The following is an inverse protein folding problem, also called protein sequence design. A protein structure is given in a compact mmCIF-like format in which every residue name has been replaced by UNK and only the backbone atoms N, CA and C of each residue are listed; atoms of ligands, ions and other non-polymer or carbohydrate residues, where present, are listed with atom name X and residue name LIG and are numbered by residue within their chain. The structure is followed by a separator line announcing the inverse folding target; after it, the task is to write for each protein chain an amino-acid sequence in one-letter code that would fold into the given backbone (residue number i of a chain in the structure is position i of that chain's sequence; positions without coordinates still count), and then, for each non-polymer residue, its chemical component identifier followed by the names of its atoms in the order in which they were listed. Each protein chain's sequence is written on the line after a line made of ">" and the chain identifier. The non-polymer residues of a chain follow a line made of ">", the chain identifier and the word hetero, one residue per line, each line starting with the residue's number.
data_IF_612313934615
#
_entry.id   IF_612313934615
#
_cell.length_a   1.000
_cell.length_b   1.000
_cell.length_c   1.000
_cell.angle_alpha   90.00
_cell.angle_beta   90.00
_cell.angle_gamma   90.00
#
_symmetry.space_group_name_H-M   'P 1'
#
loop_
_entity.id
_entity.type
_entity.pdbx_description
1 polymer ?
#
# COMPACT_ATOMS: atom_id res chain seq x y z
N UNK A 1 6.41 0.73 -13.31
CA UNK A 1 6.77 -0.55 -12.40
C UNK A 1 5.54 -1.63 -12.11
N UNK A 2 6.03 -2.95 -12.39
CA UNK A 2 4.85 -3.99 -12.12
C UNK A 2 4.60 -4.81 -10.92
N UNK A 3 3.48 -4.53 -10.58
CA UNK A 3 3.48 -4.86 -8.92
C UNK A 3 2.55 -6.04 -9.71
N UNK A 4 2.55 -7.02 -8.62
CA UNK A 4 2.01 -8.66 -8.64
C UNK A 4 1.82 -8.61 -7.28
N UNK A 5 0.44 -9.20 -6.78
CA UNK A 5 -0.54 -9.49 -5.91
C UNK A 5 -0.80 -10.59 -5.82
N UNK A 6 -0.26 -11.26 -4.70
CA UNK A 6 -0.15 -12.62 -4.19
C UNK A 6 -0.57 -12.82 -2.76
N UNK A 7 -1.83 -13.66 -2.49
CA UNK A 7 -2.08 -13.99 -1.25
C UNK A 7 -1.57 -14.99 -0.75
N UNK A 8 -0.69 -14.81 0.80
CA UNK A 8 -0.12 -15.61 1.80
C UNK A 8 -0.95 -17.18 1.87
N UNK A 9 -1.77 -17.42 1.03
CA UNK A 9 -2.41 -18.78 0.82
C UNK A 9 -1.39 -20.07 1.27
N UNK A 10 -0.21 -19.93 1.32
CA UNK A 10 1.15 -21.10 1.02
C UNK A 10 1.44 -21.39 0.02
N UNK A 11 0.67 -21.12 -0.99
CA UNK A 11 0.50 -22.12 -2.63
C UNK A 11 1.67 -21.12 -3.36
N UNK A 12 1.44 -19.59 -3.15
CA UNK A 12 1.98 -18.99 -4.01
C UNK A 12 3.48 -18.98 -3.64
N UNK A 13 4.40 -19.42 -4.35
CA UNK A 13 6.03 -19.37 -4.18
C UNK A 13 6.32 -17.67 -5.08
N UNK A 14 6.34 -16.82 -3.97
CA UNK A 14 7.25 -16.05 -4.60
C UNK A 14 8.63 -15.95 -5.58
N UNK A 15 8.91 -15.48 -7.01
CA UNK A 15 10.27 -15.69 -7.27
C UNK A 15 11.09 -14.96 -6.41
N UNK A 16 12.36 -15.98 -6.33
CA UNK A 16 13.55 -15.49 -5.56
C UNK A 16 14.13 -14.16 -6.49
N UNK A 17 14.41 -13.33 -5.23
CA UNK A 17 15.46 -12.07 -5.64
C UNK A 17 14.52 -11.20 -6.37
N UNK A 18 12.97 -11.22 -6.22
CA UNK A 18 11.75 -10.24 -6.50
C UNK A 18 11.57 -9.34 -4.84
N UNK A 19 11.69 -8.13 -4.99
CA UNK A 19 11.60 -7.30 -4.00
C UNK A 19 9.92 -7.38 -2.97
N UNK A 20 9.59 -7.73 -2.30
CA UNK A 20 8.54 -7.93 -1.71
C UNK A 20 8.01 -6.96 -0.72
N UNK A 21 6.79 -6.29 -1.10
CA UNK A 21 6.23 -5.02 -0.13
C UNK A 21 4.72 -6.19 0.47
N UNK A 22 4.62 -6.16 2.15
CA UNK A 22 3.45 -6.94 2.76
C UNK A 22 2.51 -6.26 3.16
N UNK A 23 1.48 -6.53 3.03
CA UNK A 23 0.28 -5.16 3.69
C UNK A 23 -0.41 -6.26 4.66
N UNK A 24 -0.70 -6.59 5.50
CA UNK A 24 -1.22 -6.98 6.62
C UNK A 24 -2.55 -6.57 6.93
N UNK A 25 -3.83 -7.35 6.61
CA UNK A 25 -4.84 -6.65 6.84
C UNK A 25 -5.34 -6.61 8.31
N UNK A 26 -5.51 -5.81 9.23
CA UNK A 26 -5.98 -6.07 10.60
C UNK A 26 -7.35 -5.65 10.87
N UNK A 27 -8.07 -6.75 11.77
CA UNK A 27 -9.61 -6.74 12.20
C UNK A 27 -10.32 -7.22 11.07
N UNK A 28 -11.94 -6.87 11.05
CA UNK A 28 -12.62 -7.31 10.30
C UNK A 28 -12.46 -6.21 8.95
N UNK A 29 -12.09 -7.47 7.67
CA UNK A 29 -11.75 -6.53 6.46
C UNK A 29 -13.13 -7.05 5.42
N UNK A 30 -13.99 -7.99 5.80
CA UNK A 30 -15.04 -8.66 5.31
C UNK A 30 -15.99 -7.85 5.13
N UNK A 31 -16.21 -6.52 3.97
CA UNK A 31 -16.80 -6.35 3.39
C UNK A 31 -18.32 -5.05 3.72
N UNK A 32 -18.63 -5.52 4.91
CA UNK A 32 -19.78 -4.76 5.97
C UNK A 32 -19.42 -3.46 6.13
N UNK A 33 -20.00 -2.06 5.84
CA UNK A 33 -19.31 -1.23 6.35
C UNK A 33 -20.07 -0.98 7.51
N UNK A 34 -19.29 -1.08 8.94
CA UNK A 34 -20.18 -1.36 10.75
C UNK A 34 -21.29 -0.96 10.68
N UNK A 35 -22.43 -1.77 10.83
CA UNK A 35 -23.56 -1.97 11.73
C UNK A 35 -23.33 -0.87 12.83
N UNK A 36 -22.10 -0.75 13.35
CA UNK A 36 -21.93 0.05 15.09
C UNK A 36 -21.73 0.89 15.18
N UNK A 37 -22.20 1.74 16.39
CA UNK A 37 -21.99 2.87 16.94
C UNK A 37 -20.07 3.06 17.04
N UNK A 38 -19.72 3.66 16.30
CA UNK A 38 -18.18 4.05 16.82
C UNK A 38 -18.68 5.11 17.82
N UNK A 39 -17.85 4.24 18.93
CA UNK A 39 -17.85 6.01 20.24
C UNK A 39 -16.68 6.70 19.54
N UNK A 40 -17.13 7.69 20.11
CA UNK A 40 -17.31 8.92 19.06
C UNK A 40 -15.99 9.95 19.45
N UNK A 41 -14.13 8.81 19.66
CA UNK A 41 -13.09 9.10 19.62
C UNK A 41 -12.36 8.49 18.47
N UNK A 42 -13.17 8.36 17.06
CA UNK A 42 -12.26 8.10 15.82
C UNK A 42 -11.66 9.57 14.91
N UNK A 43 -11.59 10.48 15.98
CA UNK A 43 -10.59 11.95 15.79
C UNK A 43 -9.30 12.02 15.53
N UNK A 44 -8.31 11.39 14.39
CA UNK A 44 -6.95 11.44 14.78
C UNK A 44 -6.30 9.90 14.71
N UNK A 45 -6.98 8.79 14.97
CA UNK A 45 -6.16 7.73 14.49
C UNK A 45 -5.35 7.17 13.92
N UNK A 46 -4.24 6.59 13.14
CA UNK A 46 -3.85 6.54 12.38
C UNK A 46 -4.82 5.02 11.93
N UNK A 47 -5.03 4.96 10.61
CA UNK A 47 -6.13 4.01 9.83
C UNK A 47 -5.43 3.09 9.08
N UNK A 48 -3.55 3.50 8.83
CA UNK A 48 -2.95 1.73 8.91
C UNK A 48 -1.09 2.62 9.20
N UNK A 49 -0.46 2.16 8.80
CA UNK A 49 1.20 2.25 9.29
C UNK A 49 2.06 1.38 8.95
N UNK A 50 3.37 2.04 7.75
CA UNK A 50 4.51 1.28 7.96
C UNK A 50 5.44 0.94 8.77
N UNK A 51 6.24 0.22 8.91
CA UNK A 51 6.72 -0.29 9.95
C UNK A 51 8.10 0.55 9.71
N UNK A 52 8.85 0.97 11.42
CA UNK A 52 9.92 1.68 10.51
C UNK A 52 10.79 0.75 11.87
N UNK A 53 12.14 0.18 11.47
CA UNK A 53 12.89 -0.76 12.23
C UNK A 53 14.21 0.23 12.51
N UNK A 54 14.84 0.72 13.87
CA UNK A 54 16.17 1.18 13.38
C UNK A 54 16.13 2.53 12.67
N UNK A 55 15.14 3.28 12.41
CA UNK A 55 14.85 4.68 11.38
C UNK A 55 14.80 4.03 9.94
N UNK A 56 14.75 2.85 9.48
CA UNK A 56 14.58 2.24 8.44
C UNK A 56 13.27 1.75 7.60
N UNK A 57 12.17 2.50 7.19
CA UNK A 57 11.27 2.17 6.35
C UNK A 57 11.58 0.54 6.17
N UNK A 58 10.41 -0.31 6.73
CA UNK A 58 10.24 -1.81 6.57
C UNK A 58 9.46 -1.86 5.02
N UNK A 59 9.45 -3.23 4.07
CA UNK A 59 8.50 -2.77 3.59
C UNK A 59 7.30 -4.07 3.95
N UNK A 60 6.80 -3.44 5.26
CA UNK A 60 5.58 -4.06 6.10
C UNK A 60 4.76 -2.90 6.46
N UNK A 61 3.51 -2.90 6.05
CA UNK A 61 2.66 -1.89 6.05
C UNK A 61 1.41 -2.80 6.80
N UNK A 62 0.76 -1.99 7.88
CA UNK A 62 -0.48 -2.79 8.47
C UNK A 62 -1.94 -2.00 7.95
N UNK A 63 -2.71 -2.50 7.80
CA UNK A 63 -3.91 -1.41 7.44
C UNK A 63 -5.01 -1.92 8.27
N UNK A 64 -5.15 -0.97 9.14
CA UNK A 64 -6.41 -1.75 10.21
C UNK A 64 -7.50 -1.25 9.46
N UNK A 65 -8.54 -2.32 9.34
CA UNK A 65 -10.13 -2.17 8.66
C UNK A 65 -10.75 -1.91 9.99
N UNK A 66 -10.90 -1.99 11.40
CA UNK A 66 -11.93 -1.38 12.33
C UNK A 66 -11.99 -0.25 12.26
N UNK A 67 -10.31 0.62 12.36
CA UNK A 67 -10.60 1.37 12.38
C UNK A 67 -10.65 2.70 11.14
N UNK A 68 -10.93 1.87 10.12
CA UNK A 68 -11.60 2.54 8.87
C UNK A 68 -12.80 2.61 8.86
N UNK A 69 -13.15 1.33 9.24
CA UNK A 69 -14.93 0.84 9.94
C UNK A 69 -15.09 1.69 10.55
N UNK A 70 -14.55 1.99 11.79
CA UNK A 70 -14.81 3.24 12.79
C UNK A 70 -15.08 4.64 12.08
N UNK A 71 -14.23 4.82 11.32
CA UNK A 71 -14.10 6.14 10.73
C UNK A 71 -15.24 6.39 9.54
N UNK A 72 -15.00 5.35 8.71
CA UNK A 72 -16.21 5.45 7.78
C UNK A 72 -18.09 5.76 8.74
N UNK A 73 -18.01 4.64 9.41
CA UNK A 73 -19.02 5.17 10.14
C UNK A 73 -19.59 6.52 10.66
N UNK A 74 -18.61 7.32 11.37
CA UNK A 74 -18.19 8.68 11.73
C UNK A 74 -18.59 9.53 10.85
N UNK A 75 -18.28 9.55 9.38
CA UNK A 75 -18.23 10.13 8.17
C UNK A 75 -19.97 10.28 7.64
N UNK A 76 -20.44 8.40 7.37
CA UNK A 76 -21.79 8.81 6.55
C UNK A 76 -22.58 8.06 7.74
N UNK A 77 -22.70 8.23 8.95
CA UNK A 77 -23.79 8.42 9.85
C UNK A 77 -25.32 7.62 9.23
N UNK A 78 -25.82 6.19 9.92
CA UNK A 78 -26.54 5.27 10.05
C UNK A 78 -27.56 5.00 8.75
N UNK A 79 -27.65 5.81 7.55
CA UNK A 79 -28.39 5.82 6.49
C UNK A 79 -28.33 4.28 5.78
N UNK A 80 -29.72 3.23 4.96
CA UNK A 80 -29.63 2.30 4.92
C UNK A 80 -28.34 2.26 3.71
N UNK A 81 -27.82 0.86 3.99
CA UNK A 81 -26.63 0.44 3.56
C UNK A 81 -26.87 0.67 1.93
N UNK A 82 -26.13 1.21 0.94
CA UNK A 82 -26.59 1.56 -0.61
C UNK A 82 -25.59 0.84 -1.41
N UNK A 83 -25.45 0.94 -2.68
CA UNK A 83 -23.90 0.13 -3.14
C UNK A 83 -22.85 1.43 -3.78
N UNK A 84 -23.61 2.61 -3.29
CA UNK A 84 -22.46 3.49 -3.54
C UNK A 84 -21.59 3.64 -2.21
N UNK A 85 -22.29 4.07 -0.76
CA UNK A 85 -21.69 3.36 0.21
C UNK A 85 -20.44 2.13 0.73
N UNK A 86 -20.96 1.06 0.32
CA UNK A 86 -20.00 -0.01 0.05
C UNK A 86 -18.88 0.47 -1.24
N UNK A 87 -19.60 1.30 -2.14
CA UNK A 87 -17.84 1.50 -3.00
C UNK A 87 -17.15 2.88 -2.09
N UNK A 88 -17.64 3.51 -1.61
CA UNK A 88 -16.81 4.42 -0.61
C UNK A 88 -16.24 3.94 0.21
N UNK A 89 -16.72 2.74 0.71
CA UNK A 89 -15.55 2.02 2.04
C UNK A 89 -14.70 1.67 1.35
N UNK A 90 -14.40 1.16 0.32
CA UNK A 90 -13.46 -0.03 -0.48
C UNK A 90 -13.07 1.25 -0.88
N UNK A 91 -13.08 2.56 -1.59
CA UNK A 91 -12.37 3.71 -1.70
C UNK A 91 -11.40 4.12 -0.62
N UNK A 92 -11.73 4.02 0.74
CA UNK A 92 -11.38 4.13 1.40
C UNK A 92 -10.20 3.54 2.00
N UNK A 93 -10.17 2.28 2.36
CA UNK A 93 -9.95 1.12 2.25
C UNK A 93 -8.48 0.87 0.96
N UNK A 94 -8.81 0.93 -0.14
CA UNK A 94 -7.75 1.20 -1.36
C UNK A 94 -6.81 2.49 -1.02
N UNK A 95 -7.00 4.06 -0.29
CA UNK A 95 -6.97 5.07 -0.28
C UNK A 95 -5.49 4.40 0.35
N UNK A 96 -5.69 4.07 1.91
CA UNK A 96 -5.10 3.58 3.25
C UNK A 96 -3.81 2.49 2.53
N UNK A 97 -4.40 1.57 1.63
CA UNK A 97 -3.49 0.89 1.14
C UNK A 97 -2.46 1.17 0.49
N UNK A 98 -3.17 2.63 -0.32
CA UNK A 98 -2.07 2.86 -1.37
C UNK A 98 -0.97 3.88 -0.51
N UNK A 99 -1.49 4.26 0.69
CA UNK A 99 -0.57 5.65 1.52
C UNK A 99 0.21 4.40 2.13
N UNK A 100 -0.05 3.34 2.49
CA UNK A 100 0.92 2.59 3.22
C UNK A 100 2.04 2.19 2.30
N UNK A 101 1.61 1.55 1.15
CA UNK A 101 2.10 1.38 0.13
C UNK A 101 3.63 2.49 -0.64
N UNK A 102 3.35 3.03 -0.94
CA UNK A 102 3.90 4.33 -0.95
C UNK A 102 5.00 4.87 0.02
N UNK A 103 4.44 4.10 1.28
CA UNK A 103 5.78 4.40 2.07
C UNK A 103 6.65 3.96 2.71
N UNK A 104 6.36 2.00 2.21
CA UNK A 104 6.95 1.47 2.16
C UNK A 104 8.19 1.08 0.98
N UNK A 105 7.38 1.38 -0.20
CA UNK A 105 8.17 1.42 -1.91
C UNK A 105 8.98 2.35 -2.43
N UNK A 106 8.61 3.59 -1.53
CA UNK A 106 9.63 4.74 -1.44
C UNK A 106 10.58 4.72 -0.41
N UNK A 107 10.49 4.25 0.66
CA UNK A 107 11.46 4.20 2.17
C UNK A 107 11.49 5.49 2.27
N UNK A 108 10.51 5.88 2.52
CA UNK A 108 10.12 7.42 3.05
C UNK A 108 9.10 7.58 4.32
N UNK A 109 9.21 8.37 5.43
CA UNK A 109 8.48 8.63 6.24
C UNK A 109 7.62 9.79 6.06
N UNK A 110 7.87 10.75 4.75
CA UNK A 110 7.25 11.60 4.80
C UNK A 110 6.18 11.62 3.91
N UNK A 111 5.22 12.31 4.60
CA UNK A 111 3.60 12.31 4.02
C UNK A 111 4.13 13.48 2.78
N UNK A 112 3.32 13.41 1.90
CA UNK A 112 2.85 13.81 0.08
C UNK A 112 1.79 15.09 0.83
N UNK A 113 1.69 15.60 -0.11
CA UNK A 113 0.66 16.96 -0.42
C UNK A 113 -0.71 16.86 -0.38
N UNK A 114 -0.66 15.40 -1.31
CA UNK A 114 -2.16 15.07 -2.33
C UNK A 114 -2.55 13.92 -1.86
N UNK A 115 -3.55 14.11 -1.84
CA UNK A 115 -5.08 12.36 -2.51
C UNK A 115 -4.32 11.47 -1.80
N UNK A 116 -3.66 10.55 -2.36
CA UNK A 116 -2.97 9.43 -1.76
C UNK A 116 -2.26 9.67 -0.99
N UNK A 117 -0.88 9.79 -0.95
CA UNK A 117 0.22 10.77 0.29
C UNK A 117 0.08 11.42 1.69
N UNK A 118 -1.23 12.01 1.58
CA UNK A 118 -1.64 12.97 2.45
C UNK A 118 -1.89 12.44 3.78
N UNK A 119 -1.26 12.90 4.39
CA UNK A 119 -1.47 12.26 6.02
C UNK A 119 -2.90 12.28 6.13
N UNK A 120 -3.72 12.85 5.94
CA UNK A 120 -5.05 12.74 6.45
C UNK A 120 -6.41 12.63 5.15
N UNK A 121 -6.68 11.52 5.61
CA UNK A 121 -7.76 11.40 4.35
C UNK A 121 -9.34 11.94 5.19
N UNK A 122 -10.23 12.69 3.99
CA UNK A 122 -11.60 13.20 4.42
C UNK A 122 -12.45 12.52 3.20
N UNK A 123 -13.90 12.93 4.01
CA UNK A 123 -15.34 11.65 3.30
C UNK A 123 -15.44 12.30 1.54
N UNK A 124 -14.81 13.21 1.84
CA UNK A 124 -14.43 13.87 0.15
C UNK A 124 -14.02 13.68 -0.64
N UNK A 125 -12.82 12.61 -0.27
CA UNK A 125 -11.43 11.78 -0.73
C UNK A 125 -12.60 10.91 -1.41
N UNK A 126 -13.23 10.23 -1.10
CA UNK A 126 -14.33 9.45 -1.36
C UNK A 126 -15.08 8.94 -2.48
N UNK A 127 -15.50 10.23 -2.97
CA UNK A 127 -16.18 10.45 -4.19
C UNK A 127 -15.80 9.69 -5.55
N UNK A 128 -13.91 9.84 -5.32
CA UNK A 128 -13.31 9.33 -6.85
C UNK A 128 -12.30 8.17 -5.99
N UNK A 129 -11.56 7.45 -6.79
CA UNK A 129 -9.99 6.31 -6.17
C UNK A 129 -9.20 7.19 -6.51
N UNK A 130 -8.48 6.72 -5.46
CA UNK A 130 -7.02 7.44 -5.21
C UNK A 130 -6.55 7.60 -6.58
N UNK A 131 -5.75 8.78 -6.10
CA UNK A 131 -4.75 9.48 -7.40
C UNK A 131 -3.33 9.75 -7.34
N UNK A 132 -2.21 9.17 -8.45
CA UNK A 132 -1.24 9.42 -7.81
C UNK A 132 -0.76 10.74 -8.63
N UNK A 133 -0.11 11.82 -7.85
CA UNK A 133 0.25 13.29 -8.97
C UNK A 133 1.70 12.55 -9.49
N UNK A 134 2.39 13.56 -10.59
CA UNK A 134 3.04 13.28 -11.31
C UNK A 134 4.58 12.65 -10.89
N UNK A 135 4.46 13.67 -9.97
CA UNK A 135 5.88 13.42 -8.46
C UNK A 135 5.70 12.14 -8.37
N UNK A 136 4.56 11.38 -7.84
CA UNK A 136 4.84 10.21 -6.96
C UNK A 136 4.59 9.23 -8.21
N UNK A 137 3.96 9.15 -9.49
CA UNK A 137 4.96 8.67 -10.60
C UNK A 137 5.73 8.28 -10.64
N UNK A 138 6.53 9.79 -10.94
CA UNK A 138 7.86 9.94 -11.62
C UNK A 138 8.74 8.90 -10.74
N UNK A 139 8.52 8.81 -9.40
CA UNK A 139 9.41 8.51 -8.20
C UNK A 139 8.92 6.78 -8.18
N UNK A 140 8.10 6.37 -8.44
CA UNK A 140 8.05 4.60 -8.72
C UNK A 140 8.62 4.11 -10.27
N UNK A 141 8.21 5.02 -10.92
CA UNK A 141 9.39 4.87 -12.00
C UNK A 141 10.87 4.49 -12.35
N UNK A 142 11.51 5.63 -11.46
CA UNK A 142 12.45 5.68 -11.12
C UNK A 142 13.43 4.33 -10.47
N UNK A 143 12.11 4.15 -8.94
CA UNK A 143 12.38 3.26 -8.58
C UNK A 143 12.54 1.32 -9.43
N UNK A 144 11.38 1.55 -9.96
CA UNK A 144 11.35 0.49 -11.17
C UNK A 144 12.68 0.20 -12.24
N UNK A 145 13.12 1.43 -12.76
CA UNK A 145 14.20 1.96 -13.54
C UNK A 145 15.51 1.05 -12.74
N UNK A 146 15.78 1.90 -11.74
CA UNK A 146 16.65 1.23 -10.78
C UNK A 146 16.53 -0.20 -10.22
N UNK A 147 16.00 -0.84 -10.02
CA UNK A 147 15.89 -2.10 -9.86
C UNK A 147 16.16 -3.19 -11.07
N UNK A 148 15.24 -2.89 -12.70
CA UNK A 148 15.51 -3.20 -13.61
C UNK A 148 17.51 -3.37 -13.89
N UNK A 149 17.93 -2.34 -13.42
CA UNK A 149 19.09 -2.16 -13.87
C UNK A 149 20.19 -2.87 -12.77
N UNK A 150 20.02 -2.99 -11.11
CA UNK A 150 20.50 -3.57 -10.87
C UNK A 150 20.40 -5.61 -11.49
N UNK A 151 19.34 -5.90 -11.54
CA UNK A 151 18.92 -7.24 -12.35
C UNK A 151 20.16 -7.53 -13.36
N UNK A 152 19.90 -6.44 -14.58
CA UNK A 152 20.54 -7.02 -15.94
C UNK A 152 22.51 -7.02 -15.18
N UNK A 153 22.88 -6.03 -14.27
CA UNK A 153 24.04 -6.08 -13.53
C UNK A 153 24.58 -7.41 -13.20
N UNK A 154 23.39 -8.00 -12.02
CA UNK A 154 23.77 -9.22 -11.89
C UNK A 154 23.94 -10.15 -12.83
N UNK A 155 22.60 -10.07 -13.68
CA UNK A 155 23.05 -11.70 -14.35
C UNK A 155 23.92 -11.34 -15.18
N UNK A 156 24.34 -10.33 -15.74
CA UNK A 156 25.98 -10.51 -16.34
C UNK A 156 27.25 -10.98 -15.71
N UNK A 157 27.19 -10.89 -13.84
CA UNK A 157 28.42 -10.80 -13.44
C UNK A 157 28.19 -12.81 -12.88
N UNK A 158 27.17 -13.03 -13.73
CA UNK A 158 27.12 -14.77 -13.04
C UNK A 158 26.88 -15.48 -14.31
N UNK A 159 26.77 -14.92 -15.57
CA UNK A 159 27.55 -15.45 -17.17
C UNK A 159 28.70 -16.32 -17.00
N UNK A 160 29.12 -17.43 -17.52
CA UNK A 160 30.67 -18.42 -17.13
C UNK A 160 30.67 -17.64 -18.14
N UNK A 161 32.39 -17.29 -17.95
CA UNK A 161 33.55 -16.48 -18.54
C UNK A 161 33.22 -17.73 -19.56
N UNK A 162 33.68 -17.48 -20.91
CA UNK A 162 33.90 -18.12 -21.91
C UNK A 162 35.29 -19.27 -21.78
N UNK A 163 35.32 -20.31 -22.05
CA UNK A 163 36.70 -20.86 -22.00
C UNK A 163 37.78 -20.64 -22.89
N UNK A 164 38.82 -20.20 -22.01
CA UNK A 164 40.32 -19.11 -22.45
C UNK A 164 40.73 -20.55 -23.44
N UNK A 165 40.76 -20.03 -24.93
CA UNK A 165 41.24 -21.23 -25.71
C UNK A 165 42.90 -20.79 -25.32
N UNK A 166 43.52 -21.82 -25.06
CA UNK A 166 45.11 -21.89 -25.11
C UNK A 166 45.36 -22.24 -26.48
N UNK A 167 46.55 -21.50 -26.80
CA UNK A 167 47.54 -21.87 -27.87
C UNK A 167 48.17 -23.46 -28.33
#
# INVERSE_FOLDING_TARGET
>A
LRLLWELPDGKAQLPVGVPVAIIELRGDCNSRPPNTRANGEAKNLPLGWTLVEEGEVMPYSVVDCDRISGTFAAWFNRAAESPARVGMYWRLMGRVAAHELMHALLRTTEHGRTDATRARVRSGDLLFGARLEPEEVAALRRLGQSRMRVAERSNRNTSPSAPVSSP
#
